data_IF_105786492475
#
_entry.id   IF_105786492475
#
_cell.length_a   1.000
_cell.length_b   1.000
_cell.length_c   1.000
_cell.angle_alpha   90.00
_cell.angle_beta   90.00
_cell.angle_gamma   90.00
#
_symmetry.space_group_name_H-M   'P 1'
#
loop_
_entity.id
_entity.type
_entity.pdbx_description
1 polymer ?
#
# COMPACT_ATOMS: atom_id res chain seq x y z
N UNK A 1 -9.21 15.77 -0.18
CA UNK A 1 -10.23 15.36 0.81
C UNK A 1 -10.21 14.05 0.41
N UNK A 2 -10.00 13.15 1.51
CA UNK A 2 -10.82 11.41 1.22
C UNK A 2 -9.86 10.83 2.05
N UNK A 3 -9.80 9.62 2.16
CA UNK A 3 -9.65 8.64 3.15
C UNK A 3 -8.99 7.35 2.57
N UNK A 4 -8.50 6.41 2.95
CA UNK A 4 -7.76 5.21 2.67
C UNK A 4 -8.45 4.27 1.80
N UNK A 5 -9.49 4.92 1.64
CA UNK A 5 -10.31 3.99 0.15
C UNK A 5 -10.87 4.95 -0.73
N UNK A 6 -10.24 6.33 -0.70
CA UNK A 6 -10.02 6.72 -1.68
C UNK A 6 -9.02 6.69 -2.74
N UNK A 7 -9.11 5.87 -3.94
CA UNK A 7 -8.03 6.06 -4.58
C UNK A 7 -8.33 6.46 -6.11
N UNK A 8 -7.82 7.72 -6.30
CA UNK A 8 -7.78 8.87 -7.75
C UNK A 8 -7.20 8.46 -8.54
N UNK A 9 -6.39 7.39 -9.04
CA UNK A 9 -5.65 7.30 -10.16
C UNK A 9 -6.13 5.44 -9.90
N UNK A 10 -6.93 5.22 -9.22
CA UNK A 10 -7.53 3.29 -9.73
C UNK A 10 -6.35 2.63 -9.47
N UNK A 11 -5.07 2.83 -9.31
CA UNK A 11 -3.85 2.14 -9.49
C UNK A 11 -3.97 1.17 -7.81
N UNK A 12 -3.89 1.18 -7.22
CA UNK A 12 -4.51 0.93 -5.56
C UNK A 12 -5.53 -0.24 -5.57
N UNK A 13 -6.65 0.07 -6.25
CA UNK A 13 -7.57 -0.51 -6.47
C UNK A 13 -7.84 -1.79 -7.48
N UNK A 14 -6.85 -1.40 -8.59
CA UNK A 14 -6.37 -2.17 -9.97
C UNK A 14 -5.49 -3.39 -8.79
N UNK A 15 -4.50 -3.14 -7.77
CA UNK A 15 -3.78 -3.77 -7.41
C UNK A 15 -4.43 -5.18 -6.31
N UNK A 16 -5.45 -4.15 -5.56
CA UNK A 16 -6.65 -5.02 -4.51
C UNK A 16 -7.47 -6.42 -5.53
N UNK A 17 -7.94 -5.93 -6.58
CA UNK A 17 -8.53 -6.86 -7.53
C UNK A 17 -7.63 -7.85 -8.36
N UNK A 18 -6.95 -7.62 -8.57
CA UNK A 18 -5.77 -8.86 -8.87
C UNK A 18 -5.48 -9.83 -7.35
N UNK A 19 -5.37 -9.26 -6.67
CA UNK A 19 -5.13 -9.91 -5.56
C UNK A 19 -6.35 -10.71 -4.58
N UNK A 20 -7.37 -10.12 -4.72
CA UNK A 20 -8.78 -10.41 -3.76
C UNK A 20 -9.54 -9.86 -4.50
N UNK A 21 -9.68 -9.64 -5.62
CA UNK A 21 -11.46 -9.70 -6.80
C UNK A 21 -12.02 -10.78 -6.69
N UNK A 22 -13.42 -10.60 -6.31
CA UNK A 22 -14.49 -11.60 -6.17
C UNK A 22 -14.50 -12.97 -7.04
N UNK A 23 -14.73 -11.60 -8.28
CA UNK A 23 -14.99 -12.02 -9.36
C UNK A 23 -16.90 -11.87 -9.70
N UNK A 24 -17.39 -11.34 -8.88
CA UNK A 24 -18.83 -11.12 -8.57
C UNK A 24 -19.13 -10.44 -9.69
N UNK A 25 -20.41 -10.48 -10.68
CA UNK A 25 -21.46 -9.87 -11.55
C UNK A 25 -20.14 -10.37 -12.95
N UNK A 26 -19.45 -11.25 -13.05
CA UNK A 26 -18.14 -11.43 -14.22
C UNK A 26 -17.36 -10.50 -14.51
N UNK A 27 -16.66 -10.10 -12.99
CA UNK A 27 -15.77 -9.08 -13.12
C UNK A 27 -14.83 -10.33 -12.81
N UNK A 28 -13.36 -9.51 -12.38
CA UNK A 28 -12.08 -10.29 -12.52
C UNK A 28 -12.06 -11.18 -10.93
N UNK A 29 -11.61 -12.18 -10.83
CA UNK A 29 -11.03 -12.89 -10.09
C UNK A 29 -9.89 -13.04 -9.92
N UNK A 30 -9.39 -12.68 -8.17
CA UNK A 30 -7.88 -12.09 -7.97
C UNK A 30 -7.18 -13.66 -7.48
N UNK A 31 -6.23 -13.61 -7.38
CA UNK A 31 -5.45 -14.81 -6.94
C UNK A 31 -5.69 -15.54 -5.17
N UNK A 32 -6.55 -14.72 -4.83
CA UNK A 32 -6.83 -15.03 -2.96
C UNK A 32 -8.28 -13.87 -2.56
N UNK A 33 -8.92 -14.49 -3.45
CA UNK A 33 -10.15 -13.66 -3.61
C UNK A 33 -11.14 -13.97 -1.51
N UNK A 34 -10.50 -14.72 -0.92
CA UNK A 34 -10.82 -14.60 0.74
C UNK A 34 -10.11 -13.70 1.21
N UNK A 35 -8.54 -13.25 0.53
CA UNK A 35 -8.22 -12.57 1.26
C UNK A 35 -8.82 -11.33 1.73
N UNK A 36 -8.19 -10.47 3.09
CA UNK A 36 -8.78 -9.35 2.71
C UNK A 36 -7.89 -8.58 3.17
N UNK A 37 -8.36 -7.26 2.38
CA UNK A 37 -7.22 -5.97 2.42
C UNK A 37 -7.30 -5.03 3.29
N UNK A 38 -6.23 -4.47 3.54
CA UNK A 38 -5.75 -3.51 4.60
C UNK A 38 -5.48 -2.11 3.68
N UNK A 39 -6.09 -1.30 2.96
CA UNK A 39 -5.92 -0.08 2.10
C UNK A 39 -5.17 0.70 3.17
N UNK A 40 -3.75 0.95 2.31
CA UNK A 40 -2.79 1.86 3.08
C UNK A 40 -2.35 3.30 2.25
N UNK A 41 -2.95 4.41 2.30
CA UNK A 41 -2.85 4.98 1.35
C UNK A 41 -0.92 6.25 1.31
N UNK A 42 -0.45 6.08 0.13
CA UNK A 42 0.65 6.82 0.41
C UNK A 42 0.94 7.89 -0.77
N UNK A 43 1.50 8.98 -1.04
CA UNK A 43 1.48 9.59 -1.66
C UNK A 43 2.40 9.56 -3.24
N UNK A 44 1.82 9.48 -4.02
CA UNK A 44 2.97 9.63 -5.29
C UNK A 44 3.41 10.90 -5.87
N UNK A 45 4.67 10.35 -6.55
CA UNK A 45 5.49 10.96 -7.35
C UNK A 45 4.62 12.41 -7.75
N UNK A 46 3.79 12.55 -8.11
CA UNK A 46 2.71 13.38 -9.22
C UNK A 46 1.55 14.13 -8.48
N UNK A 47 1.33 13.44 -7.17
CA UNK A 47 0.63 14.54 -6.25
C UNK A 47 1.76 14.85 -5.54
N UNK A 48 2.78 14.44 -5.35
CA UNK A 48 4.00 15.33 -4.46
C UNK A 48 4.65 16.42 -4.94
N UNK A 49 4.77 16.45 -6.40
CA UNK A 49 5.04 17.75 -7.56
C UNK A 49 4.19 18.91 -7.59
N UNK A 50 2.35 18.85 -6.84
CA UNK A 50 1.51 20.07 -6.86
C UNK A 50 1.34 20.08 -5.48
N UNK A 51 1.36 19.10 -4.55
CA UNK A 51 0.88 19.38 -3.11
C UNK A 51 2.19 19.02 -2.25
N UNK A 52 2.12 19.72 -0.79
CA UNK A 52 2.95 19.55 0.42
C UNK A 52 2.70 18.17 0.90
N UNK A 53 3.64 17.49 0.91
CA UNK A 53 3.32 16.01 1.51
C UNK A 53 4.27 15.95 2.63
N UNK A 54 3.99 14.94 3.60
CA UNK A 54 4.77 13.82 4.32
C UNK A 54 5.53 13.84 3.81
N UNK A 55 6.97 14.15 4.14
CA UNK A 55 8.36 12.86 3.33
C UNK A 55 8.60 12.03 3.50
N UNK A 56 7.73 11.66 5.19
CA UNK A 56 8.24 10.39 5.47
C UNK A 56 6.64 9.24 5.45
N UNK A 57 5.69 9.61 4.69
CA UNK A 57 4.38 8.66 4.51
C UNK A 57 4.66 7.88 4.33
N UNK A 58 6.20 6.82 2.99
CA UNK A 58 6.08 6.03 3.09
C UNK A 58 6.79 4.88 4.06
N UNK A 59 7.53 5.43 5.14
CA UNK A 59 8.36 4.74 6.09
C UNK A 59 6.75 4.54 7.22
N UNK A 60 5.99 5.88 7.58
CA UNK A 60 5.01 5.72 8.43
C UNK A 60 3.71 4.79 7.72
N UNK A 61 3.83 4.16 6.66
CA UNK A 61 3.04 3.49 5.94
C UNK A 61 3.69 2.10 6.11
N UNK A 62 4.57 1.53 5.98
CA UNK A 62 5.17 0.49 5.94
C UNK A 62 5.73 0.22 7.70
N UNK A 63 5.28 1.33 8.73
CA UNK A 63 5.55 1.05 10.14
C UNK A 63 3.69 0.10 10.95
N UNK A 64 2.64 1.25 10.06
CA UNK A 64 1.35 0.99 10.04
C UNK A 64 1.26 -0.48 9.84
N UNK A 65 1.09 -0.45 8.50
CA UNK A 65 1.32 -1.77 8.11
C UNK A 65 2.13 -3.21 8.90
N UNK A 66 3.12 -3.10 9.44
CA UNK A 66 3.76 -4.14 10.68
C UNK A 66 3.10 -4.09 11.89
N UNK A 67 2.40 -2.87 12.42
CA UNK A 67 1.57 -2.90 13.52
C UNK A 67 0.39 -3.33 13.14
N UNK A 68 -0.93 -3.50 12.10
CA UNK A 68 -1.77 -4.54 11.39
C UNK A 68 -1.47 -5.76 11.57
N UNK A 69 -2.59 -6.52 11.65
CA UNK A 69 -2.83 -8.05 11.61
C UNK A 69 -2.35 -8.19 10.15
N UNK A 70 -2.14 -7.52 9.11
CA UNK A 70 -1.84 -7.70 8.01
C UNK A 70 -0.67 -8.94 7.39
N UNK A 71 -0.63 -10.14 7.46
CA UNK A 71 0.58 -11.00 7.14
C UNK A 71 1.15 -10.67 6.27
N UNK A 72 0.89 -10.06 5.39
CA UNK A 72 1.40 -9.90 3.78
C UNK A 72 1.66 -8.44 3.50
N UNK A 73 2.70 -7.73 3.74
CA UNK A 73 2.46 -6.64 3.05
C UNK A 73 3.05 -6.56 1.29
N UNK A 74 1.88 -5.38 0.59
CA UNK A 74 2.17 -5.84 -0.76
C UNK A 74 2.83 -4.00 -1.12
N UNK A 75 4.01 -3.92 -1.88
CA UNK A 75 4.01 -2.54 -1.62
C UNK A 75 4.77 -2.64 -3.92
N UNK A 76 3.61 -2.13 -4.36
CA UNK A 76 3.77 -1.84 -6.06
C UNK A 76 4.27 -0.23 -6.42
N UNK A 77 5.54 -0.32 -5.82
CA UNK A 77 5.89 1.45 -5.98
C UNK A 77 7.43 1.29 -5.78
N UNK A 78 8.12 2.22 -6.31
CA UNK A 78 9.69 2.09 -5.80
C UNK A 78 10.28 3.13 -6.32
N UNK A 79 11.31 3.20 -5.49
CA UNK A 79 12.26 4.33 -6.17
C UNK A 79 13.52 4.28 -6.50
N UNK A 80 14.28 4.62 -7.32
CA UNK A 80 16.04 4.37 -7.34
C UNK A 80 16.93 4.91 -6.02
N UNK A 81 16.24 5.17 -5.35
CA UNK A 81 16.71 5.86 -4.00
C UNK A 81 15.88 5.80 -2.59
N UNK A 82 16.72 5.16 -1.60
CA UNK A 82 15.81 4.96 -0.31
C UNK A 82 16.48 5.58 0.59
N UNK A 83 15.99 6.05 1.64
CA UNK A 83 15.97 6.81 2.63
C UNK A 83 16.44 5.62 3.91
N UNK A 84 17.40 6.72 4.75
CA UNK A 84 17.49 5.58 5.97
C UNK A 84 16.42 5.13 6.97
N UNK A 85 14.95 6.12 7.02
CA UNK A 85 14.00 5.65 7.46
C UNK A 85 13.10 4.47 7.20
N UNK A 86 13.03 4.31 5.70
CA UNK A 86 12.21 3.32 4.51
C UNK A 86 12.95 2.18 4.94
N UNK A 87 14.48 2.03 4.79
CA UNK A 87 15.04 0.69 5.38
C UNK A 87 14.83 0.52 7.09
N UNK A 88 14.66 1.36 7.48
CA UNK A 88 14.25 0.66 9.01
C UNK A 88 13.36 0.30 8.88
N UNK A 89 11.63 0.51 8.44
CA UNK A 89 11.16 0.85 8.49
C UNK A 89 10.52 -0.83 7.94
N UNK A 90 11.20 -1.08 6.95
CA UNK A 90 11.32 -2.50 6.17
C UNK A 90 11.83 -3.58 7.16
N UNK A 91 12.89 -3.23 8.02
CA UNK A 91 13.47 -4.27 8.91
C UNK A 91 12.50 -4.47 10.25
N UNK A 92 11.52 -3.25 10.35
CA UNK A 92 10.82 -3.43 11.66
C UNK A 92 9.76 -4.30 10.80
N UNK A 93 9.23 -4.40 9.72
CA UNK A 93 8.11 -4.84 9.23
C UNK A 93 9.16 -6.51 9.52
N UNK A 94 10.09 -6.68 8.70
CA UNK A 94 10.28 -8.18 8.76
C UNK A 94 10.02 -8.75 10.46
N UNK A 95 10.92 -7.99 11.37
CA UNK A 95 11.39 -8.13 12.57
C UNK A 95 9.74 -8.77 13.15
N UNK A 96 8.99 -8.30 12.59
CA UNK A 96 7.39 -8.37 12.91
C UNK A 96 6.67 -9.73 12.29
N UNK A 97 7.57 -10.46 11.36
CA UNK A 97 7.25 -11.46 10.47
C UNK A 97 6.21 -11.26 9.45
N UNK A 98 6.34 -9.89 8.69
CA UNK A 98 5.45 -9.56 7.77
C UNK A 98 6.27 -9.42 6.26
#
# INVERSE_FOLDING_TARGET
AGDENDDYDGHGTNMAELIAGTGAGGGLKGLAPGAKIIPMRVTDTEFQKKHSVNARDFEDAIRAAADSEAKIISMSFGSLYSTRGEREAVKYAESKGK
#
